data_IF_539670413021
#
_entry.id   IF_539670413021
#
_cell.length_a   1.000
_cell.length_b   1.000
_cell.length_c   1.000
_cell.angle_alpha   90.00
_cell.angle_beta   90.00
_cell.angle_gamma   90.00
#
_symmetry.space_group_name_H-M   'P 1'
#
loop_
_entity.id
_entity.type
_entity.pdbx_description
1 polymer ?
#
# COMPACT_ATOMS: atom_id res chain seq x y z
N UNK A 1 -40.55 39.18 46.69
CA UNK A 1 -40.54 37.73 45.32
C UNK A 1 -39.51 38.62 44.58
N UNK A 2 -37.96 38.75 44.53
CA UNK A 2 -37.48 39.42 43.84
C UNK A 2 -36.29 38.46 43.56
N UNK A 3 -35.74 37.47 43.65
CA UNK A 3 -35.05 36.35 43.17
C UNK A 3 -35.30 35.27 42.05
N UNK A 4 -36.23 35.00 41.77
CA UNK A 4 -36.57 34.13 40.84
C UNK A 4 -35.99 34.37 39.34
N UNK A 5 -36.22 35.69 38.87
CA UNK A 5 -35.40 36.22 38.24
C UNK A 5 -33.74 36.20 37.60
N UNK A 6 -33.51 36.40 38.59
CA UNK A 6 -32.10 36.07 38.77
C UNK A 6 -31.36 34.80 38.92
N UNK A 7 -31.74 33.63 39.58
CA UNK A 7 -31.84 32.10 39.54
C UNK A 7 -32.13 31.73 38.26
N UNK A 8 -32.89 32.54 37.34
CA UNK A 8 -33.88 31.80 35.90
C UNK A 8 -32.18 32.52 35.24
N UNK A 9 -31.72 33.36 35.31
CA UNK A 9 -30.96 34.18 34.49
C UNK A 9 -29.37 33.39 34.87
N UNK A 10 -29.31 33.10 36.10
CA UNK A 10 -28.01 32.34 36.35
C UNK A 10 -28.19 30.62 35.60
N UNK A 11 -29.01 30.11 35.70
CA UNK A 11 -29.20 28.63 35.29
C UNK A 11 -28.90 28.85 33.66
N UNK A 12 -29.53 29.71 33.14
CA UNK A 12 -29.53 30.33 31.87
C UNK A 12 -27.91 30.15 31.45
N UNK A 13 -27.11 31.68 31.93
CA UNK A 13 -25.86 31.81 32.06
C UNK A 13 -25.02 30.73 32.24
N UNK A 14 -25.24 29.36 33.31
CA UNK A 14 -24.89 28.23 33.06
C UNK A 14 -24.80 27.53 31.99
N UNK A 15 -26.21 27.16 31.48
CA UNK A 15 -26.33 26.36 30.37
C UNK A 15 -25.87 26.73 29.50
N UNK A 16 -25.64 28.15 29.25
CA UNK A 16 -25.06 28.84 27.95
C UNK A 16 -23.64 28.12 28.14
N UNK A 17 -22.80 28.39 29.16
CA UNK A 17 -21.49 28.03 28.96
C UNK A 17 -21.08 27.02 28.77
N UNK A 18 -21.91 26.17 29.03
CA UNK A 18 -21.95 24.55 29.05
C UNK A 18 -21.97 24.38 27.29
N UNK A 19 -22.67 24.70 27.27
CA UNK A 19 -23.64 24.74 25.04
C UNK A 19 -21.71 25.36 24.31
N UNK A 20 -21.64 26.52 25.49
CA UNK A 20 -20.55 26.60 24.58
C UNK A 20 -19.14 26.52 24.30
N UNK A 21 -18.64 25.39 25.58
CA UNK A 21 -17.95 24.79 25.92
C UNK A 21 -17.75 23.44 25.41
N UNK A 22 -19.26 22.74 25.07
CA UNK A 22 -18.78 21.78 24.16
C UNK A 22 -19.29 21.96 22.61
N UNK A 23 -19.85 23.53 22.04
CA UNK A 23 -19.48 23.69 21.10
C UNK A 23 -18.10 23.41 20.44
N UNK A 24 -17.20 24.23 21.66
CA UNK A 24 -15.51 24.95 21.56
C UNK A 24 -14.86 23.27 21.11
N UNK A 25 -15.20 22.45 22.13
CA UNK A 25 -14.83 20.99 22.26
C UNK A 25 -14.71 20.04 20.84
N UNK A 26 -16.36 20.54 20.29
CA UNK A 26 -16.52 19.76 18.76
C UNK A 26 -15.80 20.52 17.71
N UNK A 27 -15.30 21.62 17.81
CA UNK A 27 -14.72 22.21 16.92
C UNK A 27 -13.41 22.16 16.58
N UNK A 28 -12.68 22.15 18.23
CA UNK A 28 -11.41 21.57 17.96
C UNK A 28 -11.13 20.04 17.98
N UNK A 29 -12.09 19.17 18.00
CA UNK A 29 -11.98 17.60 17.67
C UNK A 29 -11.78 17.22 16.58
N UNK A 30 -12.88 18.18 16.01
CA UNK A 30 -13.42 18.65 13.93
C UNK A 30 -11.60 18.93 13.62
N UNK A 31 -11.16 19.76 13.87
CA UNK A 31 -9.96 20.30 13.32
C UNK A 31 -8.52 19.01 13.49
N UNK A 32 -8.52 18.61 15.21
CA UNK A 32 -7.27 17.59 15.32
C UNK A 32 -7.50 16.59 14.32
N UNK A 33 -9.10 15.97 13.68
CA UNK A 33 -9.42 14.76 12.87
C UNK A 33 -9.13 15.23 11.50
N UNK A 34 -8.98 16.29 11.36
CA UNK A 34 -8.82 17.03 10.08
C UNK A 34 -6.89 16.57 9.85
N UNK A 35 -6.35 17.79 10.74
CA UNK A 35 -5.11 17.53 10.78
C UNK A 35 -4.85 16.48 10.52
N UNK A 36 -5.30 14.97 11.71
CA UNK A 36 -4.91 13.32 11.76
C UNK A 36 -5.05 13.07 10.00
N UNK A 37 -5.79 13.18 9.33
CA UNK A 37 -6.42 12.87 8.06
C UNK A 37 -5.13 13.28 7.24
N UNK A 38 -4.88 14.68 7.18
CA UNK A 38 -3.49 15.04 6.24
C UNK A 38 -2.83 14.27 6.58
N UNK A 39 -2.04 13.82 7.56
CA UNK A 39 -0.97 13.07 8.16
C UNK A 39 -1.33 11.90 7.47
N UNK A 40 -2.31 10.96 7.65
CA UNK A 40 -2.46 9.75 7.15
C UNK A 40 -2.22 9.85 6.25
N UNK A 41 -3.22 11.13 5.28
CA UNK A 41 -3.09 11.07 3.50
C UNK A 41 -1.28 10.77 2.88
N UNK A 42 -1.04 12.19 3.82
CA UNK A 42 0.85 12.36 3.37
C UNK A 42 1.96 10.88 3.63
N UNK A 43 1.11 10.06 4.87
CA UNK A 43 1.66 8.78 5.09
C UNK A 43 1.77 7.73 4.03
N UNK A 44 0.50 7.84 3.49
CA UNK A 44 0.40 6.97 2.29
C UNK A 44 0.83 7.42 0.85
N UNK A 45 0.55 8.87 0.86
CA UNK A 45 1.21 9.34 -0.49
C UNK A 45 3.52 9.01 -0.33
N UNK A 46 3.74 9.27 0.82
CA UNK A 46 4.60 8.80 1.19
C UNK A 46 5.32 6.96 0.54
N UNK A 47 4.28 6.01 0.62
CA UNK A 47 4.63 5.17 0.88
C UNK A 47 4.34 4.89 -0.42
N UNK A 48 3.30 5.05 -1.36
CA UNK A 48 3.21 5.21 -2.91
C UNK A 48 4.35 5.58 -3.45
N UNK A 49 5.15 6.73 -3.17
CA UNK A 49 5.86 7.20 -3.66
C UNK A 49 7.62 6.08 -3.71
N UNK A 50 7.77 5.76 -2.64
CA UNK A 50 8.90 4.41 -2.12
C UNK A 50 8.49 3.47 -2.83
N UNK A 51 7.25 3.20 -3.09
CA UNK A 51 6.64 1.64 -3.92
C UNK A 51 6.95 1.56 -5.27
N UNK A 52 6.53 3.12 -5.14
CA UNK A 52 7.20 3.58 -7.10
C UNK A 52 8.75 3.07 -7.24
N UNK A 53 9.80 3.70 -5.92
CA UNK A 53 11.09 4.07 -6.56
C UNK A 53 11.39 2.66 -6.25
N UNK A 54 11.20 1.61 -5.63
CA UNK A 54 11.25 0.44 -5.59
C UNK A 54 11.00 -0.43 -6.55
N UNK A 55 9.94 -0.11 -7.55
CA UNK A 55 9.24 -0.72 -9.22
C UNK A 55 10.58 0.03 -9.80
N UNK A 56 10.54 0.86 -9.71
CA UNK A 56 12.02 1.77 -10.64
C UNK A 56 13.42 1.12 -10.88
N UNK A 57 13.75 0.87 -9.15
CA UNK A 57 14.96 0.28 -9.50
C UNK A 57 15.47 -1.29 -9.61
N UNK A 58 14.25 -1.73 -9.21
CA UNK A 58 14.32 -3.43 -9.70
C UNK A 58 13.86 -3.71 -10.78
N UNK A 59 12.98 -3.17 -11.45
CA UNK A 59 12.79 -3.23 -13.03
C UNK A 59 13.74 -3.96 -14.05
N UNK A 60 14.76 -2.87 -13.82
CA UNK A 60 15.76 -3.16 -15.16
C UNK A 60 16.71 -4.46 -14.61
N UNK A 61 16.71 -5.09 -12.92
CA UNK A 61 17.01 -6.09 -12.72
C UNK A 61 16.08 -7.35 -13.19
N UNK A 62 14.42 -7.20 -13.43
CA UNK A 62 14.10 -8.41 -13.61
C UNK A 62 14.23 -8.54 -14.92
N UNK A 63 14.10 -7.33 -15.92
CA UNK A 63 14.68 -7.69 -17.56
C UNK A 63 15.54 -8.29 -17.60
N UNK A 64 16.46 -7.81 -17.16
CA UNK A 64 17.99 -8.62 -17.21
C UNK A 64 17.50 -10.35 -17.36
N UNK A 65 16.99 -10.45 -15.70
CA UNK A 65 17.02 -11.61 -15.45
C UNK A 65 16.19 -12.90 -16.18
N UNK A 66 15.08 -12.22 -16.98
CA UNK A 66 14.67 -12.50 -18.09
C UNK A 66 15.10 -12.82 -19.01
N UNK A 67 16.08 -12.36 -19.87
CA UNK A 67 16.79 -11.94 -21.06
C UNK A 67 17.93 -13.38 -20.46
N UNK A 68 18.45 -13.49 -19.28
CA UNK A 68 19.52 -14.36 -19.03
C UNK A 68 18.71 -15.65 -19.07
N UNK A 69 17.89 -16.18 -18.30
CA UNK A 69 16.79 -17.04 -18.45
C UNK A 69 16.58 -17.31 -19.98
N UNK A 70 16.02 -16.65 -20.75
CA UNK A 70 15.67 -17.25 -22.07
C UNK A 70 16.82 -17.79 -22.92
N UNK A 71 18.48 -17.30 -21.97
CA UNK A 71 19.68 -17.49 -22.94
C UNK A 71 19.76 -18.95 -22.85
N UNK A 72 19.96 -19.37 -21.30
CA UNK A 72 20.01 -20.66 -20.63
C UNK A 72 18.84 -21.84 -20.58
N UNK A 73 17.93 -20.83 -21.56
CA UNK A 73 17.02 -22.23 -21.68
C UNK A 73 17.41 -22.59 -22.88
N UNK A 74 18.21 -22.16 -23.88
CA UNK A 74 18.56 -22.60 -25.38
C UNK A 74 19.87 -23.42 -25.69
N UNK A 75 20.64 -22.78 -24.62
CA UNK A 75 21.75 -23.55 -24.40
C UNK A 75 22.16 -24.50 -23.51
N UNK A 76 21.04 -24.97 -22.70
CA UNK A 76 20.74 -25.79 -21.64
C UNK A 76 21.84 -26.01 -20.35
N UNK A 77 22.52 -24.71 -20.09
CA UNK A 77 23.50 -24.51 -18.85
C UNK A 77 22.57 -23.89 -18.26
N UNK A 78 22.04 -25.01 -17.38
CA UNK A 78 21.31 -24.95 -15.79
C UNK A 78 22.51 -24.08 -14.65
N UNK A 79 23.79 -24.51 -14.80
CA UNK A 79 25.07 -24.27 -14.11
C UNK A 79 24.94 -22.69 -13.53
N UNK A 80 24.42 -21.69 -14.72
CA UNK A 80 24.23 -20.31 -14.33
C UNK A 80 22.87 -19.71 -13.02
N UNK A 81 22.25 -20.92 -13.03
CA UNK A 81 20.96 -20.94 -11.86
C UNK A 81 21.76 -20.75 -10.34
N UNK A 82 22.77 -21.09 -10.30
CA UNK A 82 23.17 -21.39 -8.54
C UNK A 82 23.51 -19.66 -8.30
N UNK A 83 23.57 -18.68 -8.80
CA UNK A 83 23.19 -17.40 -8.10
C UNK A 83 22.30 -16.32 -8.82
N UNK A 84 21.58 -17.48 -9.13
CA UNK A 84 20.12 -16.83 -9.74
C UNK A 84 19.75 -15.55 -8.34
N UNK A 85 18.83 -14.58 -8.54
CA UNK A 85 18.72 -13.50 -7.35
C UNK A 85 17.66 -12.70 -8.56
N UNK A 86 16.44 -12.88 -8.27
CA UNK A 86 15.60 -12.21 -9.12
C UNK A 86 15.51 -10.69 -8.69
N UNK A 87 16.05 -10.21 -7.64
CA UNK A 87 15.95 -8.75 -6.81
C UNK A 87 14.06 -8.05 -7.34
N UNK A 88 13.42 -8.92 -6.57
CA UNK A 88 12.13 -8.49 -6.49
C UNK A 88 11.18 -7.48 -5.60
N UNK A 89 10.62 -6.65 -6.21
CA UNK A 89 10.62 -5.60 -5.00
C UNK A 89 9.77 -5.83 -4.40
N UNK A 90 9.83 -4.99 -2.39
CA UNK A 90 9.28 -5.36 -1.61
C UNK A 90 7.93 -4.44 -1.29
N UNK A 91 7.09 -4.34 -1.98
CA UNK A 91 5.56 -3.51 -1.58
C UNK A 91 4.96 -3.72 -0.36
N UNK A 92 5.12 -2.24 0.13
CA UNK A 92 4.31 -2.30 1.20
C UNK A 92 2.86 -1.72 1.07
N UNK A 93 1.51 -2.08 2.00
CA UNK A 93 0.50 -1.19 1.88
C UNK A 93 0.13 -0.92 3.70
N UNK A 94 1.58 -0.89 3.94
CA UNK A 94 0.83 -1.00 5.92
C UNK A 94 0.44 0.62 6.00
N UNK A 95 0.92 2.02 5.53
CA UNK A 95 0.25 2.93 5.61
C UNK A 95 -0.98 2.98 5.25
N UNK A 96 -1.59 2.50 3.59
CA UNK A 96 -2.93 2.50 3.63
C UNK A 96 -3.85 1.51 4.49
N UNK A 97 -3.67 0.25 4.83
CA UNK A 97 -4.19 -0.48 5.79
C UNK A 97 -4.16 -0.06 7.18
N UNK A 98 -3.64 0.65 7.67
CA UNK A 98 -3.78 1.57 8.73
C UNK A 98 -4.32 2.69 8.95
N UNK A 99 -4.13 3.79 7.95
CA UNK A 99 -5.11 4.85 7.37
C UNK A 99 -7.06 4.48 7.58
N UNK A 100 -7.19 3.43 6.68
CA UNK A 100 -8.76 2.73 6.68
C UNK A 100 -9.48 2.46 7.48
N UNK A 101 -8.39 1.69 8.97
CA UNK A 101 -9.06 1.22 10.39
C UNK A 101 -8.65 2.35 11.37
N UNK A 102 -8.48 3.74 10.77
CA UNK A 102 -7.93 4.94 11.66
C UNK A 102 -9.31 5.87 11.90
N UNK A 103 -9.57 6.73 12.70
CA UNK A 103 -10.53 7.64 13.21
C UNK A 103 -10.97 8.66 11.74
N UNK A 104 -9.57 8.75 11.25
CA UNK A 104 -9.00 9.69 10.04
C UNK A 104 -10.15 9.31 8.72
N UNK A 105 -10.23 7.68 8.67
CA UNK A 105 -11.01 7.53 7.36
C UNK A 105 -11.97 8.33 7.02
N UNK A 106 -12.87 8.52 7.79
CA UNK A 106 -14.31 9.29 7.07
C UNK A 106 -13.66 10.64 7.14
N UNK A 107 -12.73 11.24 7.08
CA UNK A 107 -12.37 12.35 6.75
C UNK A 107 -11.29 12.26 5.16
N UNK A 108 -11.65 11.19 4.94
CA UNK A 108 -11.19 11.30 2.93
C UNK A 108 -11.71 11.62 2.22
N UNK A 109 -11.43 11.84 1.65
CA UNK A 109 -11.89 12.53 0.27
C UNK A 109 -12.07 10.92 -0.73
N UNK A 110 -13.71 11.20 -0.80
CA UNK A 110 -14.06 10.06 -1.65
C UNK A 110 -13.36 9.77 -3.09
N UNK A 111 -13.03 10.49 -3.91
CA UNK A 111 -12.23 10.06 -4.92
C UNK A 111 -10.69 9.59 -4.55
N UNK A 112 -10.39 10.18 -3.45
CA UNK A 112 -8.90 9.57 -2.88
C UNK A 112 -9.15 7.93 -2.49
N UNK A 113 -10.13 7.87 -1.98
CA UNK A 113 -10.39 6.51 -1.07
C UNK A 113 -10.85 5.57 -2.25
N UNK A 114 -10.85 6.02 -3.88
CA UNK A 114 -10.97 4.95 -4.96
C UNK A 114 -10.00 5.09 -5.87
N UNK A 115 -8.95 6.20 -5.81
CA UNK A 115 -7.79 6.13 -6.51
C UNK A 115 -6.93 5.29 -6.00
N UNK A 116 -6.78 5.58 -4.66
CA UNK A 116 -5.20 5.07 -4.08
C UNK A 116 -5.40 3.37 -3.91
N UNK A 117 -6.43 2.81 -3.59
CA UNK A 117 -6.57 1.21 -3.90
C UNK A 117 -5.59 1.11 -5.28
N UNK A 118 -6.67 1.36 -6.48
CA UNK A 118 -6.25 0.96 -7.77
C UNK A 118 -4.67 0.55 -7.58
N UNK A 119 -3.83 1.58 -7.34
CA UNK A 119 -2.50 1.30 -7.15
C UNK A 119 -1.64 0.69 -6.48
N UNK A 120 -3.00 0.50 -5.21
CA UNK A 120 -2.31 -0.98 -4.20
C UNK A 120 -2.57 -2.22 -4.27
N UNK A 121 -3.62 -2.20 -5.66
CA UNK A 121 -4.30 -3.50 -6.14
C UNK A 121 -3.35 -4.10 -7.14
N UNK A 122 -2.35 -3.01 -8.29
CA UNK A 122 -1.29 -3.18 -9.00
C UNK A 122 -0.52 -4.08 -8.48
N UNK A 123 0.26 -3.41 -7.39
CA UNK A 123 1.28 -3.87 -6.58
C UNK A 123 1.21 -5.57 -5.79
N UNK A 124 -0.37 -5.45 -4.83
CA UNK A 124 -0.30 -6.66 -4.82
C UNK A 124 -0.44 -7.78 -5.48
N UNK A 125 -0.99 -7.89 -6.95
CA UNK A 125 -0.69 -8.48 -8.08
C UNK A 125 0.77 -9.18 -8.27
N UNK A 126 1.15 -8.17 -8.45
CA UNK A 126 2.62 -8.02 -8.54
C UNK A 126 3.41 -8.66 -7.25
N UNK A 127 3.14 -8.54 -6.24
CA UNK A 127 3.50 -9.27 -4.86
C UNK A 127 3.52 -10.65 -5.14
N UNK A 128 1.86 -10.84 -5.17
CA UNK A 128 1.42 -12.14 -5.03
C UNK A 128 2.27 -13.41 -6.29
N UNK A 129 2.47 -12.13 -7.63
CA UNK A 129 3.15 -13.11 -8.84
C UNK A 129 4.82 -13.25 -8.77
N UNK A 130 5.19 -12.55 -7.46
CA UNK A 130 6.70 -12.07 -7.07
C UNK A 130 6.80 -13.84 -5.89
N UNK A 131 5.69 -13.83 -4.43
CA UNK A 131 6.15 -14.51 -4.19
C UNK A 131 5.68 -15.95 -4.99
N UNK A 132 4.95 -16.43 -5.42
CA UNK A 132 4.81 -17.72 -6.66
C UNK A 132 5.82 -17.73 -7.59
N UNK A 133 6.74 -17.44 -7.90
CA UNK A 133 8.05 -17.30 -8.56
C UNK A 133 9.07 -17.83 -6.80
N UNK A 134 9.30 -17.18 -6.17
CA UNK A 134 9.83 -17.42 -5.22
C UNK A 134 9.32 -19.13 -4.39
N UNK A 135 8.13 -19.58 -4.75
CA UNK A 135 7.83 -20.61 -4.29
C UNK A 135 8.30 -21.77 -4.91
N UNK A 136 8.15 -21.60 -6.78
CA UNK A 136 8.24 -22.47 -7.01
C UNK A 136 9.91 -22.78 -7.40
N UNK A 137 10.68 -21.75 -7.30
CA UNK A 137 12.44 -21.94 -7.30
C UNK A 137 12.67 -22.45 -5.93
N UNK A 138 12.36 -22.81 -5.03
CA UNK A 138 12.59 -22.93 -3.49
C UNK A 138 11.49 -24.36 -3.57
N UNK A 139 10.93 -24.68 -4.42
CA UNK A 139 9.89 -26.36 -4.57
C UNK A 139 11.17 -27.11 -5.08
N UNK A 140 11.05 -27.89 -4.07
CA UNK A 140 12.26 -29.29 -4.27
C UNK A 140 11.92 -30.55 -5.62
N UNK A 141 10.71 -30.13 -5.90
CA UNK A 141 10.27 -31.35 -6.73
C UNK A 141 9.92 -31.23 -8.50
N UNK A 142 10.85 -30.32 -8.84
CA UNK A 142 10.35 -29.33 -10.34
C UNK A 142 11.91 -29.59 -10.96
N UNK A 143 12.26 -30.44 -12.00
CA UNK A 143 13.92 -30.91 -12.60
C UNK A 143 14.28 -29.11 -13.04
N UNK A 144 15.37 -29.46 -12.81
CA UNK A 144 16.08 -28.02 -13.91
C UNK A 144 15.44 -27.27 -15.24
N UNK A 145 15.25 -27.52 -16.11
CA UNK A 145 14.71 -27.75 -17.13
C UNK A 145 12.71 -27.14 -17.18
N UNK A 146 12.12 -27.51 -16.71
CA UNK A 146 11.28 -27.50 -16.12
C UNK A 146 10.86 -26.57 -14.75
N UNK A 147 11.45 -26.30 -13.72
CA UNK A 147 12.12 -25.35 -13.46
C UNK A 147 11.96 -24.02 -13.93
N UNK A 148 13.06 -23.95 -14.43
CA UNK A 148 13.16 -22.55 -15.67
C UNK A 148 11.84 -22.19 -16.30
N UNK A 149 11.51 -22.92 -16.95
CA UNK A 149 10.52 -22.96 -17.88
C UNK A 149 8.83 -22.16 -17.03
N UNK A 150 8.76 -22.66 -15.86
CA UNK A 150 7.81 -22.22 -15.34
C UNK A 150 8.15 -21.44 -14.78
N UNK A 151 9.53 -20.55 -14.25
CA UNK A 151 10.12 -19.35 -13.81
C UNK A 151 10.16 -18.17 -15.02
N UNK A 152 10.63 -18.91 -16.37
CA UNK A 152 10.48 -17.81 -17.44
C UNK A 152 8.88 -17.95 -18.05
N UNK A 153 7.85 -18.18 -18.22
CA UNK A 153 6.51 -17.91 -17.82
C UNK A 153 5.77 -16.93 -16.99
N UNK A 154 6.55 -16.79 -15.65
CA UNK A 154 5.97 -15.78 -14.62
C UNK A 154 6.37 -14.70 -15.05
N UNK A 155 7.69 -14.45 -15.06
CA UNK A 155 8.48 -13.46 -15.20
C UNK A 155 8.13 -12.46 -16.73
N UNK A 156 7.62 -13.53 -17.80
CA UNK A 156 6.89 -13.03 -18.92
C UNK A 156 5.57 -12.63 -18.37
N UNK A 157 4.83 -12.89 -17.70
CA UNK A 157 3.69 -12.49 -17.24
C UNK A 157 3.52 -10.99 -16.44
N UNK A 158 4.60 -10.80 -15.15
CA UNK A 158 5.22 -9.46 -14.45
C UNK A 158 5.96 -8.48 -15.68
N UNK A 159 6.76 -8.84 -16.46
CA UNK A 159 7.45 -8.53 -17.59
C UNK A 159 6.31 -7.47 -18.65
N UNK A 160 4.88 -8.15 -18.56
CA UNK A 160 4.29 -7.66 -19.92
C UNK A 160 4.25 -8.04 -20.96
N UNK A 161 4.57 -9.75 -21.27
CA UNK A 161 4.79 -10.87 -22.31
C UNK A 161 4.75 -10.25 -23.65
N UNK A 162 5.52 -9.44 -23.96
CA UNK A 162 5.69 -9.50 -25.67
C UNK A 162 6.06 -11.32 -25.41
N UNK A 163 5.02 -12.29 -25.91
CA UNK A 163 5.22 -13.76 -26.19
C UNK A 163 5.34 -13.38 -28.00
N UNK A 164 6.72 -13.33 -28.49
CA UNK A 164 6.76 -13.55 -29.64
C UNK A 164 7.34 -14.62 -29.92
#
# INVERSE_FOLDING_TARGET
>A
MARLPELALEALMVVFAVLVALAVEEWRDERQMHEFADRARMGVVTELRANLDEFEETGPGLLATDAMLREVTQEEDFSLLANFNLGLPDFSSAAWRASQVSPAASYFDFDWVIEVPRAYETYEVYSRMADQVIDEVSSPSTTGVDRVRAILGRLATLTGGQVQ
#
